data_IF_928994270959
#
_entry.id   IF_928994270959
#
_cell.length_a   1.000
_cell.length_b   1.000
_cell.length_c   1.000
_cell.angle_alpha   90.00
_cell.angle_beta   90.00
_cell.angle_gamma   90.00
#
_symmetry.space_group_name_H-M   'P 1'
#
loop_
_entity.id
_entity.type
_entity.pdbx_description
1 polymer ?
#
# COMPACT_ATOMS: atom_id res chain seq x y z
N UNK A 1 44.18 -15.37 -39.89
CA UNK A 1 43.30 -16.50 -40.53
C UNK A 1 41.50 -16.03 -40.07
N UNK A 2 41.23 -15.73 -41.29
CA UNK A 2 39.58 -15.08 -41.32
C UNK A 2 38.74 -16.55 -41.14
N UNK A 3 38.43 -16.66 -40.12
CA UNK A 3 37.10 -17.97 -39.70
C UNK A 3 36.24 -17.47 -40.72
N UNK A 4 35.90 -18.60 -41.79
CA UNK A 4 34.90 -18.68 -42.83
C UNK A 4 34.67 -19.73 -42.27
N UNK A 5 33.11 -18.90 -41.40
CA UNK A 5 31.96 -19.35 -41.04
C UNK A 5 30.97 -20.13 -41.99
N UNK A 6 31.06 -21.65 -41.62
CA UNK A 6 30.22 -22.53 -42.62
C UNK A 6 28.71 -22.03 -42.68
N UNK A 7 27.72 -21.97 -44.10
CA UNK A 7 26.89 -21.42 -43.83
C UNK A 7 25.94 -22.70 -43.13
N UNK A 8 26.00 -23.77 -42.69
CA UNK A 8 25.05 -24.74 -42.22
C UNK A 8 25.12 -24.29 -40.74
N UNK A 9 26.08 -23.30 -40.51
CA UNK A 9 26.65 -23.40 -38.92
C UNK A 9 25.77 -21.78 -38.47
N UNK A 10 25.79 -21.01 -38.97
CA UNK A 10 24.69 -19.90 -39.41
C UNK A 10 23.49 -20.10 -39.50
N UNK A 11 22.61 -21.20 -40.64
CA UNK A 11 21.69 -21.69 -40.31
C UNK A 11 20.95 -21.90 -39.08
N UNK A 12 21.72 -22.91 -38.49
CA UNK A 12 21.15 -23.95 -37.00
C UNK A 12 21.64 -22.45 -35.64
N UNK A 13 22.21 -21.81 -35.56
CA UNK A 13 22.05 -20.79 -34.87
C UNK A 13 20.32 -20.02 -35.00
N UNK A 14 20.38 -19.72 -36.39
CA UNK A 14 18.91 -18.86 -36.47
C UNK A 14 17.86 -20.03 -36.35
N UNK A 15 18.15 -21.04 -36.61
CA UNK A 15 16.75 -21.90 -36.09
C UNK A 15 17.29 -21.99 -34.52
N UNK A 16 17.93 -21.70 -34.02
CA UNK A 16 17.71 -22.40 -32.20
C UNK A 16 17.29 -20.66 -31.89
N UNK A 17 18.14 -19.54 -32.10
CA UNK A 17 17.63 -17.97 -32.27
C UNK A 17 15.23 -18.30 -32.31
N UNK A 18 15.25 -18.69 -33.29
CA UNK A 18 13.99 -18.69 -33.91
C UNK A 18 13.15 -19.66 -32.61
N UNK A 19 13.69 -20.97 -32.36
CA UNK A 19 12.87 -21.72 -31.54
C UNK A 19 12.83 -21.03 -29.64
N UNK A 20 13.94 -20.10 -29.98
CA UNK A 20 14.19 -19.37 -28.55
C UNK A 20 13.16 -17.85 -28.32
N UNK A 21 12.65 -17.34 -29.67
CA UNK A 21 11.78 -16.47 -29.73
C UNK A 21 10.34 -16.90 -29.41
N UNK A 22 9.72 -18.17 -30.45
CA UNK A 22 8.70 -18.72 -30.27
C UNK A 22 8.43 -18.95 -28.82
N UNK A 23 9.26 -19.22 -28.06
CA UNK A 23 8.82 -19.45 -26.77
C UNK A 23 8.54 -18.49 -26.03
N UNK A 24 9.28 -17.35 -25.81
CA UNK A 24 9.25 -15.91 -25.30
C UNK A 24 7.52 -15.62 -26.10
N UNK A 25 7.47 -15.69 -27.61
CA UNK A 25 6.45 -15.33 -27.77
C UNK A 25 5.00 -16.21 -27.40
N UNK A 26 5.34 -16.93 -26.71
CA UNK A 26 4.47 -18.04 -26.14
C UNK A 26 3.52 -17.67 -24.97
N UNK A 27 5.09 -17.05 -23.99
CA UNK A 27 5.00 -16.58 -22.69
C UNK A 27 4.88 -15.13 -22.38
N UNK A 28 4.09 -14.35 -23.81
CA UNK A 28 3.65 -13.08 -23.67
C UNK A 28 2.84 -12.67 -22.82
N UNK A 29 2.70 -11.84 -21.76
CA UNK A 29 1.67 -11.28 -21.08
C UNK A 29 0.77 -10.42 -22.07
N UNK A 30 -0.39 -10.49 -21.99
CA UNK A 30 -1.33 -9.67 -22.18
C UNK A 30 -1.28 -8.17 -21.85
N UNK A 31 -1.64 -7.43 -23.21
CA UNK A 31 -1.23 -5.58 -22.91
C UNK A 31 -2.13 -4.98 -21.79
N UNK A 32 -3.10 -5.39 -21.46
CA UNK A 32 -4.20 -4.76 -20.45
C UNK A 32 -2.89 -4.98 -18.88
N UNK A 33 -2.14 -6.53 -18.54
CA UNK A 33 -1.49 -6.62 -17.54
C UNK A 33 -0.45 -6.02 -17.38
N UNK A 34 0.24 -5.33 -18.60
CA UNK A 34 1.48 -4.28 -18.65
C UNK A 34 1.25 -3.35 -17.94
N UNK A 35 -0.34 -2.62 -18.87
CA UNK A 35 -0.74 -1.34 -18.11
C UNK A 35 -1.05 -1.47 -16.90
N UNK A 36 -1.61 -2.54 -16.31
CA UNK A 36 -1.86 -2.76 -14.86
C UNK A 36 -0.65 -2.77 -14.15
N UNK A 37 0.64 -2.92 -14.45
CA UNK A 37 1.68 -3.27 -13.77
C UNK A 37 2.61 -1.70 -14.14
N UNK A 38 1.94 -0.88 -14.83
CA UNK A 38 2.23 0.43 -14.94
C UNK A 38 4.17 0.28 -16.00
N UNK A 39 3.95 -0.88 -16.88
CA UNK A 39 5.01 -1.29 -17.81
C UNK A 39 4.66 -0.16 -19.86
N UNK A 40 3.63 -0.97 -19.68
CA UNK A 40 3.17 0.03 -21.31
C UNK A 40 2.12 1.23 -20.81
N UNK A 41 2.36 2.10 -21.20
CA UNK A 41 1.18 3.82 -21.00
C UNK A 41 0.27 3.29 -21.79
N UNK A 42 -0.85 4.07 -21.69
CA UNK A 42 -2.51 3.80 -22.24
C UNK A 42 -1.96 3.65 -23.70
N UNK A 43 -2.42 2.72 -24.13
CA UNK A 43 -2.26 2.44 -25.50
C UNK A 43 -3.62 3.07 -26.29
N UNK A 44 -4.64 3.92 -26.01
CA UNK A 44 -5.31 4.68 -26.46
C UNK A 44 -4.90 6.10 -27.12
N UNK A 45 -3.63 6.58 -26.30
CA UNK A 45 -2.36 7.81 -26.62
C UNK A 45 -1.79 7.29 -27.41
N UNK A 46 -1.58 8.33 -29.08
CA UNK A 46 -0.91 7.63 -29.88
C UNK A 46 0.56 8.24 -29.53
N UNK A 47 2.07 7.41 -29.77
CA UNK A 47 2.79 7.17 -29.30
C UNK A 47 3.79 8.71 -28.94
N UNK A 48 3.74 9.30 -30.23
CA UNK A 48 3.66 10.84 -30.08
C UNK A 48 3.44 11.87 -29.10
N UNK A 49 2.09 11.64 -28.77
CA UNK A 49 1.54 12.33 -27.35
C UNK A 49 1.66 11.88 -26.77
N UNK A 50 1.80 10.54 -26.04
CA UNK A 50 2.07 9.81 -24.56
C UNK A 50 2.97 10.79 -23.79
N UNK A 51 3.84 12.04 -24.21
CA UNK A 51 5.02 12.58 -23.09
C UNK A 51 4.31 13.50 -22.82
N UNK A 52 3.37 14.15 -24.01
CA UNK A 52 2.63 15.60 -23.32
C UNK A 52 1.52 15.22 -22.77
N UNK A 53 0.95 14.17 -22.68
CA UNK A 53 -0.43 13.70 -21.89
C UNK A 53 0.04 13.45 -20.11
N UNK A 54 1.41 12.84 -20.31
CA UNK A 54 1.51 12.57 -18.65
C UNK A 54 2.12 13.98 -18.17
N UNK A 55 2.29 14.73 -18.72
CA UNK A 55 3.41 15.88 -18.34
C UNK A 55 2.08 16.80 -17.69
N UNK A 56 1.10 16.73 -19.14
CA UNK A 56 -0.70 17.29 -18.54
C UNK A 56 -1.35 16.90 -17.32
N UNK A 57 -1.36 15.26 -16.97
CA UNK A 57 -1.48 14.67 -16.21
C UNK A 57 -1.44 14.84 -14.91
N UNK A 58 0.38 15.38 -14.75
CA UNK A 58 1.49 15.41 -13.79
C UNK A 58 0.83 17.00 -13.07
N UNK A 59 0.84 17.84 -14.65
CA UNK A 59 0.59 19.48 -13.58
C UNK A 59 -0.88 19.37 -13.23
N UNK A 60 -1.25 19.32 -13.82
CA UNK A 60 -3.28 18.98 -13.07
C UNK A 60 -3.14 18.26 -11.49
N UNK A 61 -2.56 17.29 -11.44
CA UNK A 61 -2.05 16.43 -10.49
C UNK A 61 -1.69 17.78 -9.28
N UNK A 62 -0.65 18.52 -9.59
CA UNK A 62 0.07 19.18 -8.83
C UNK A 62 -0.99 20.49 -8.45
N UNK A 63 -1.47 21.14 -9.48
CA UNK A 63 -2.31 21.74 -9.24
C UNK A 63 -3.44 21.46 -8.50
N UNK A 64 -3.94 20.08 -8.31
CA UNK A 64 -5.13 19.60 -7.72
C UNK A 64 -4.52 19.37 -6.02
N UNK A 65 -3.57 18.90 -6.15
CA UNK A 65 -3.07 18.64 -5.01
C UNK A 65 -2.61 19.65 -4.04
N UNK A 66 -1.78 20.69 -4.54
CA UNK A 66 -1.50 22.57 -3.84
C UNK A 66 -2.57 22.93 -3.38
N UNK A 67 -3.83 23.59 -4.18
CA UNK A 67 -5.19 23.29 -4.01
C UNK A 67 -5.69 22.91 -2.71
N UNK A 68 -5.95 21.50 -2.74
CA UNK A 68 -5.81 20.58 -1.48
C UNK A 68 -4.69 21.19 -0.05
N UNK A 69 -3.83 20.86 -0.34
CA UNK A 69 -3.06 21.25 0.83
C UNK A 69 -3.37 22.64 1.57
N UNK A 70 -3.28 24.01 0.77
CA UNK A 70 -3.81 24.83 0.82
C UNK A 70 -5.00 25.31 1.90
N UNK A 71 -6.05 23.95 1.34
CA UNK A 71 -7.24 24.22 2.32
C UNK A 71 -7.65 23.08 3.51
N UNK A 72 -6.23 22.54 4.05
CA UNK A 72 -6.39 21.38 4.33
C UNK A 72 -6.77 21.23 6.13
N UNK A 73 -7.90 21.51 6.10
CA UNK A 73 -8.46 21.05 7.72
C UNK A 73 -7.83 21.33 8.65
N UNK A 74 -7.93 21.81 9.73
CA UNK A 74 -7.34 21.57 10.89
C UNK A 74 -7.64 20.41 11.67
N UNK A 75 -6.72 19.76 12.79
CA UNK A 75 -7.18 18.53 13.21
C UNK A 75 -8.06 18.97 13.65
N UNK A 76 -8.42 19.88 14.86
CA UNK A 76 -9.59 20.33 15.60
C UNK A 76 -11.13 20.36 14.81
N UNK A 77 -11.05 20.79 13.53
CA UNK A 77 -12.35 20.71 12.85
C UNK A 77 -12.79 19.54 12.28
N UNK A 78 -11.45 18.44 12.54
CA UNK A 78 -11.89 16.98 11.56
C UNK A 78 -12.44 16.12 13.01
N UNK A 79 -11.97 16.99 14.25
CA UNK A 79 -13.11 15.68 15.93
C UNK A 79 -14.26 16.58 15.79
N UNK A 80 -14.20 17.65 15.50
CA UNK A 80 -16.29 18.94 15.79
C UNK A 80 -16.89 17.78 14.39
N UNK A 81 -16.17 17.56 13.42
CA UNK A 81 -17.47 17.11 12.24
C UNK A 81 -17.03 15.02 12.75
N UNK A 82 -16.76 14.71 13.85
CA UNK A 82 -16.32 13.16 13.93
C UNK A 82 -15.97 12.98 12.99
N UNK A 83 -14.96 12.83 12.28
CA UNK A 83 -14.07 12.44 11.58
C UNK A 83 -13.15 11.73 11.99
N UNK A 84 -12.49 11.94 12.89
CA UNK A 84 -11.94 11.64 14.09
C UNK A 84 -12.14 11.98 15.46
N UNK A 85 -11.70 11.05 16.45
CA UNK A 85 -11.84 11.06 17.67
C UNK A 85 -10.56 11.06 18.48
N UNK A 86 -11.31 12.25 19.19
CA UNK A 86 -10.04 12.65 20.53
C UNK A 86 -9.26 11.93 20.83
N UNK A 87 -9.19 10.76 20.86
CA UNK A 87 -7.85 9.60 20.77
C UNK A 87 -7.06 9.55 20.10
N UNK A 88 -6.93 9.56 18.73
CA UNK A 88 -6.73 9.66 17.33
C UNK A 88 -5.81 11.05 16.69
N UNK A 89 -6.25 12.33 17.35
CA UNK A 89 -5.76 13.71 17.35
C UNK A 89 -4.66 13.84 17.68
N UNK A 90 -3.91 13.03 18.85
CA UNK A 90 -2.80 12.93 19.14
C UNK A 90 -1.93 11.58 18.29
N UNK A 91 -0.69 11.86 17.65
CA UNK A 91 -0.34 11.12 16.91
C UNK A 91 0.35 9.89 17.82
N UNK A 92 0.02 8.68 17.87
CA UNK A 92 0.30 7.85 18.56
C UNK A 92 1.43 7.54 18.99
N UNK A 93 2.33 8.55 19.70
CA UNK A 93 3.69 8.29 20.09
C UNK A 93 3.76 7.01 21.03
N UNK A 94 3.47 5.91 21.06
CA UNK A 94 3.38 5.11 21.71
C UNK A 94 4.12 3.25 20.52
N UNK A 95 5.86 3.89 20.80
CA UNK A 95 6.45 2.80 20.48
C UNK A 95 5.74 1.78 21.20
N UNK A 96 5.52 0.75 21.07
CA UNK A 96 5.62 -0.91 21.60
C UNK A 96 6.70 -0.51 22.55
N UNK A 97 6.25 -0.21 24.04
CA UNK A 97 6.96 -0.72 25.67
C UNK A 97 5.73 -2.11 25.81
N UNK A 98 5.60 -2.83 25.49
CA UNK A 98 4.90 -3.54 26.54
C UNK A 98 5.27 -3.84 27.45
N UNK A 99 3.76 -3.26 28.45
CA UNK A 99 3.53 -3.79 29.63
C UNK A 99 2.45 -3.49 30.33
N UNK A 100 1.35 -4.61 29.96
CA UNK A 100 0.12 -4.75 30.11
C UNK A 100 0.11 -4.74 31.60
N UNK A 101 -0.90 -3.55 32.66
CA UNK A 101 -1.15 -3.92 33.76
C UNK A 101 -2.51 -3.54 33.39
N UNK A 102 -3.68 -4.70 32.89
CA UNK A 102 -5.01 -4.40 33.32
C UNK A 102 -5.11 -4.93 34.61
N UNK A 103 -5.64 -3.98 35.31
CA UNK A 103 -6.06 -3.48 37.08
C UNK A 103 -7.44 -4.05 36.84
N UNK A 104 -8.03 -5.84 36.74
CA UNK A 104 -9.45 -5.96 37.19
C UNK A 104 -10.24 -5.00 38.35
N UNK A 105 -11.28 -4.30 38.17
CA UNK A 105 -11.46 -3.76 39.17
C UNK A 105 -12.81 -4.67 39.96
N UNK A 106 -13.26 -4.25 41.08
CA UNK A 106 -14.76 -4.61 42.10
C UNK A 106 -15.05 -6.08 41.63
N UNK A 107 -15.43 -6.58 42.89
CA UNK A 107 -16.66 -7.13 43.15
C UNK A 107 -16.89 -6.70 44.63
N UNK A 108 -18.11 -6.16 45.57
CA UNK A 108 -18.44 -5.45 46.04
C UNK A 108 -19.17 -6.12 47.29
N UNK A 109 -19.11 -5.18 48.78
CA UNK A 109 -20.10 -5.47 49.41
C UNK A 109 -20.49 -6.23 50.59
N UNK A 110 -20.49 -6.10 52.05
CA UNK A 110 -20.66 -7.30 52.85
C UNK A 110 -20.44 -7.25 54.46
N UNK A 111 -20.56 -5.61 55.33
CA UNK A 111 -21.10 -5.36 56.55
C UNK A 111 -20.47 -6.37 57.40
N UNK A 112 -19.28 -5.98 58.17
CA UNK A 112 -18.66 -6.09 59.46
C UNK A 112 -19.79 -5.08 60.56
N UNK A 113 -20.68 -6.61 61.36
CA UNK A 113 -20.76 -6.27 62.27
C UNK A 113 -21.74 -7.81 62.99
N UNK A 114 -21.00 -8.82 63.56
CA UNK A 114 -22.01 -9.38 64.71
C UNK A 114 -21.15 -9.73 66.04
N UNK A 115 -20.81 -9.00 66.81
CA UNK A 115 -20.78 -9.01 68.00
C UNK A 115 -21.81 -8.99 69.16
N UNK A 116 -22.51 -9.95 69.39
CA UNK A 116 -23.32 -10.55 70.41
C UNK A 116 -23.68 -11.81 70.79
N UNK A 117 -23.63 -12.04 72.33
CA UNK A 117 -24.30 -12.85 72.73
C UNK A 117 -23.66 -13.96 73.33
N UNK A 118 -22.80 -14.29 74.45
CA UNK A 118 -22.59 -15.18 75.37
C UNK A 118 -23.43 -16.39 75.24
N UNK A 119 -23.21 -17.65 75.72
CA UNK A 119 -23.76 -18.99 76.21
C UNK A 119 -21.97 -19.42 76.99
N UNK A 120 -21.95 -19.47 77.99
CA UNK A 120 -22.28 -20.51 78.62
C UNK A 120 -21.97 -21.78 78.49
N UNK A 121 -20.85 -22.32 78.78
CA UNK A 121 -20.47 -23.58 79.80
C UNK A 121 -18.97 -23.71 79.86
#
# INVERSE_FOLDING_TARGET
MSENIDPATAHAEHVKAAEGLDKFLKERPAPEELVERNILKDPKVAPALQQQAEELKKAQLENTLNHKLEHRPPVSELVNHHILQESDAVPNAQQQTGSGLHATVDEPLGAETRLQKNVLI
#
